data_IF_566396230263
#
_entry.id   IF_566396230263
#
_cell.length_a   1.000
_cell.length_b   1.000
_cell.length_c   1.000
_cell.angle_alpha   90.00
_cell.angle_beta   90.00
_cell.angle_gamma   90.00
#
_symmetry.space_group_name_H-M   'P 1'
#
loop_
_entity.id
_entity.type
_entity.pdbx_description
1 polymer ?
#
# COMPACT_ATOMS: atom_id res chain seq x y z
N UNK A 1 7.56 -2.69 -21.70
CA UNK A 1 6.11 -2.88 -21.99
C UNK A 1 5.06 -1.95 -21.43
N UNK A 2 5.32 -1.36 -19.86
CA UNK A 2 4.68 0.05 -19.43
C UNK A 2 5.14 1.42 -19.92
N UNK A 3 6.57 1.29 -20.18
CA UNK A 3 7.37 2.30 -20.51
C UNK A 3 6.70 3.41 -21.71
N UNK A 4 6.42 2.67 -23.15
CA UNK A 4 6.00 2.93 -24.36
C UNK A 4 4.44 3.56 -24.28
N UNK A 5 3.55 2.60 -23.14
CA UNK A 5 2.23 3.13 -22.39
C UNK A 5 2.15 4.36 -22.17
N UNK A 6 3.29 4.45 -20.76
CA UNK A 6 3.34 6.23 -20.11
C UNK A 6 3.74 6.86 -21.01
N UNK A 7 4.99 6.96 -22.55
CA UNK A 7 5.09 7.97 -22.91
C UNK A 7 4.07 8.30 -23.68
N UNK A 8 3.14 7.83 -24.25
CA UNK A 8 2.06 7.52 -25.39
C UNK A 8 0.73 8.65 -24.51
N UNK A 9 0.33 8.06 -23.35
CA UNK A 9 -0.19 9.03 -22.11
C UNK A 9 0.54 10.30 -22.09
N UNK A 10 1.90 10.53 -21.82
CA UNK A 10 2.26 11.89 -21.99
C UNK A 10 2.57 12.71 -23.04
N UNK A 11 2.49 12.21 -24.31
CA UNK A 11 2.08 12.68 -25.67
C UNK A 11 0.91 13.25 -25.90
N UNK A 12 -0.44 12.17 -25.59
CA UNK A 12 -1.67 12.49 -25.58
C UNK A 12 -2.12 13.78 -24.59
N UNK A 13 -1.22 14.01 -23.61
CA UNK A 13 -1.86 14.98 -22.36
C UNK A 13 -1.02 16.41 -22.83
N UNK A 14 -0.11 16.47 -23.23
CA UNK A 14 0.93 17.55 -23.31
C UNK A 14 1.16 17.84 -24.33
N UNK A 15 1.08 16.99 -25.69
CA UNK A 15 1.26 17.96 -27.41
C UNK A 15 0.48 17.70 -27.65
N UNK A 16 -1.02 16.86 -27.70
CA UNK A 16 -2.08 16.57 -28.81
C UNK A 16 -3.29 17.50 -27.54
N UNK A 17 -3.04 17.65 -26.38
CA UNK A 17 -4.19 18.07 -25.68
C UNK A 17 -5.56 17.75 -25.34
N UNK A 18 -5.32 16.10 -25.47
CA UNK A 18 -6.57 15.08 -25.47
C UNK A 18 -7.50 15.02 -23.71
N UNK A 19 -6.45 15.44 -22.91
CA UNK A 19 -6.93 15.51 -21.39
C UNK A 19 -7.76 16.79 -21.00
N UNK A 20 -9.26 16.85 -21.91
CA UNK A 20 -9.84 17.69 -21.14
C UNK A 20 -10.43 17.70 -19.99
N UNK A 21 -10.79 18.78 -19.18
CA UNK A 21 -11.67 18.73 -18.01
C UNK A 21 -12.39 17.40 -17.35
N UNK A 22 -13.14 17.19 -18.49
CA UNK A 22 -14.17 15.65 -18.21
C UNK A 22 -13.43 14.28 -18.21
N UNK A 23 -12.09 14.10 -19.27
CA UNK A 23 -10.87 13.37 -19.05
C UNK A 23 -10.05 13.09 -17.49
N UNK A 24 -10.09 14.43 -17.50
CA UNK A 24 -9.28 14.84 -15.99
C UNK A 24 -9.81 14.54 -14.38
N UNK A 25 -11.25 14.60 -14.78
CA UNK A 25 -11.97 14.19 -13.57
C UNK A 25 -12.17 12.80 -13.90
N UNK A 26 -11.99 12.29 -14.59
CA UNK A 26 -12.37 10.86 -14.95
C UNK A 26 -10.73 10.30 -14.34
N UNK A 27 -10.10 10.64 -15.31
CA UNK A 27 -8.28 10.09 -14.69
C UNK A 27 -7.93 10.33 -12.84
N UNK A 28 -8.89 11.13 -12.31
CA UNK A 28 -8.58 11.67 -10.80
C UNK A 28 -9.63 10.95 -10.33
N UNK A 29 -10.83 10.21 -10.46
CA UNK A 29 -11.44 8.67 -9.89
C UNK A 29 -10.96 8.06 -10.00
N UNK A 30 -10.69 7.44 -11.40
CA UNK A 30 -9.87 6.11 -11.32
C UNK A 30 -8.79 5.87 -10.89
N UNK A 31 -7.95 6.83 -10.70
CA UNK A 31 -6.68 7.19 -9.20
C UNK A 31 -6.95 6.64 -8.11
N UNK A 32 -8.18 7.46 -7.46
CA UNK A 32 -8.64 7.47 -6.47
C UNK A 32 -9.33 6.00 -5.93
N UNK A 33 -9.99 5.09 -6.96
CA UNK A 33 -10.41 3.83 -6.89
C UNK A 33 -9.57 2.98 -6.98
N UNK A 34 -8.12 3.21 -7.55
CA UNK A 34 -6.96 2.37 -7.80
C UNK A 34 -6.72 2.05 -6.22
N UNK A 35 -6.31 3.62 -5.91
CA UNK A 35 -5.83 3.90 -4.09
C UNK A 35 -6.65 2.98 -3.18
N UNK A 36 -7.83 3.13 -3.66
CA UNK A 36 -9.00 2.38 -2.41
C UNK A 36 -8.94 0.78 -2.81
N UNK A 37 -8.94 0.13 -3.65
CA UNK A 37 -8.36 -1.18 -4.13
C UNK A 37 -7.33 -1.78 -3.56
N UNK A 38 -6.11 -0.74 -3.53
CA UNK A 38 -4.72 -1.11 -2.53
C UNK A 38 -5.03 -0.91 -0.91
N UNK A 39 -5.84 0.17 -1.05
CA UNK A 39 -5.99 -0.07 0.70
C UNK A 39 -6.77 -1.16 1.32
N UNK A 40 -7.88 -1.74 0.41
CA UNK A 40 -8.57 -2.67 0.74
C UNK A 40 -7.58 -4.23 0.71
N UNK A 41 -6.96 -4.21 0.05
CA UNK A 41 -5.71 -5.40 -0.52
C UNK A 41 -4.65 -5.30 0.91
N UNK A 42 -4.15 -4.41 1.45
CA UNK A 42 -3.45 -4.24 2.83
C UNK A 42 -4.45 -4.43 4.22
N UNK A 43 -5.48 -4.03 3.96
CA UNK A 43 -6.44 -4.37 5.10
C UNK A 43 -6.49 -6.11 5.19
N UNK A 44 -6.68 -6.24 3.74
CA UNK A 44 -6.71 -7.96 4.02
C UNK A 44 -5.21 -8.60 5.22
N UNK A 45 -4.40 -7.91 4.45
CA UNK A 45 -2.83 -8.06 5.55
C UNK A 45 -2.98 -8.14 7.62
N UNK A 46 -3.72 -6.84 7.27
CA UNK A 46 -3.63 -6.05 8.79
C UNK A 46 -4.92 -7.27 9.28
N UNK A 47 -5.87 -7.77 8.57
CA UNK A 47 -6.89 -8.84 9.41
C UNK A 47 -6.20 -9.91 9.65
N UNK A 48 -5.89 -10.44 8.71
CA UNK A 48 -4.60 -11.47 8.83
C UNK A 48 -3.69 -11.55 10.10
N UNK A 49 -2.88 -10.47 10.62
CA UNK A 49 -2.47 -10.25 11.34
C UNK A 49 -2.74 -10.36 12.74
N UNK A 50 -4.12 -9.29 12.52
CA UNK A 50 -4.33 -8.98 14.40
C UNK A 50 -5.44 -10.12 14.51
N UNK A 51 -6.31 -11.36 13.91
CA UNK A 51 -6.51 -12.30 13.76
C UNK A 51 -5.47 -13.45 14.54
N UNK A 52 -4.35 -13.87 14.03
CA UNK A 52 -3.31 -14.21 14.28
C UNK A 52 -2.37 -14.01 15.42
N UNK A 53 -2.84 -12.62 15.77
CA UNK A 53 -1.79 -12.37 17.10
C UNK A 53 -2.81 -11.69 18.43
N UNK A 54 -4.21 -11.72 18.11
CA UNK A 54 -5.19 -11.08 19.11
C UNK A 54 -5.63 -12.64 19.51
N UNK A 55 -5.28 -13.73 19.08
CA UNK A 55 -6.06 -15.10 19.89
C UNK A 55 -5.30 -16.28 19.53
N UNK A 56 -3.70 -16.27 19.67
CA UNK A 56 -2.74 -16.95 19.18
C UNK A 56 -3.09 -18.28 19.92
N UNK A 57 -2.50 -19.06 18.62
CA UNK A 57 -2.80 -20.61 18.53
C UNK A 57 -1.82 -21.48 20.00
N UNK A 58 -2.44 -22.71 20.36
CA UNK A 58 -1.96 -23.28 21.62
C UNK A 58 -0.80 -23.76 20.85
N UNK A 59 -0.41 -24.59 19.23
CA UNK A 59 0.57 -24.70 18.56
C UNK A 59 1.79 -23.47 18.87
N UNK A 60 1.68 -22.26 19.29
CA UNK A 60 2.68 -21.45 19.41
C UNK A 60 3.05 -20.80 20.42
N UNK A 61 2.14 -21.36 21.73
CA UNK A 61 2.38 -21.73 22.89
C UNK A 61 1.61 -20.74 23.78
N UNK A 62 0.28 -20.06 22.81
CA UNK A 62 -1.15 -19.41 23.04
C UNK A 62 -0.23 -17.82 23.73
N UNK A 63 0.59 -17.48 23.48
CA UNK A 63 1.44 -16.08 23.30
C UNK A 63 1.61 -14.81 22.14
N UNK A 64 1.52 -13.91 22.26
CA UNK A 64 2.42 -13.43 21.37
C UNK A 64 3.23 -11.99 21.52
N UNK A 65 4.30 -11.81 21.24
CA UNK A 65 5.22 -12.71 19.67
C UNK A 65 5.66 -14.03 20.35
N UNK A 66 5.43 -15.15 19.15
CA UNK A 66 5.72 -16.64 19.67
C UNK A 66 6.81 -16.69 20.30
N UNK A 67 7.04 -17.77 21.16
CA UNK A 67 8.83 -18.04 21.34
C UNK A 67 9.25 -17.93 20.82
N UNK A 68 11.04 -17.89 20.99
CA UNK A 68 11.63 -17.79 19.88
C UNK A 68 11.80 -16.88 18.85
N UNK A 69 10.90 -15.87 18.56
CA UNK A 69 10.60 -14.53 17.42
C UNK A 69 11.49 -13.86 18.24
N UNK A 70 12.62 -13.16 17.60
CA UNK A 70 13.18 -12.01 18.15
C UNK A 70 12.34 -10.82 16.94
N UNK A 71 12.15 -9.49 18.23
CA UNK A 71 11.36 -8.39 17.22
C UNK A 71 11.99 -7.23 17.52
N UNK A 72 12.35 -6.99 16.53
CA UNK A 72 12.82 -5.33 15.88
C UNK A 72 12.10 -4.51 17.22
N UNK A 73 13.10 -3.76 17.68
CA UNK A 73 12.45 -2.65 18.58
C UNK A 73 11.87 -1.78 17.68
N UNK A 74 10.78 -0.98 18.17
CA UNK A 74 10.04 0.21 17.02
C UNK A 74 11.29 1.44 17.38
N UNK A 75 11.93 1.75 18.25
CA UNK A 75 12.49 3.34 18.37
C UNK A 75 14.02 3.15 17.37
N UNK A 76 14.03 2.03 17.04
CA UNK A 76 15.78 2.06 16.51
C UNK A 76 15.36 2.52 14.64
N UNK A 77 15.63 1.51 13.10
CA UNK A 77 15.49 1.42 12.88
C UNK A 77 13.90 1.67 12.09
N UNK A 78 12.85 1.02 12.73
CA UNK A 78 11.79 1.33 12.20
C UNK A 78 11.39 2.83 12.25
N UNK A 79 11.51 3.71 13.48
CA UNK A 79 11.18 4.83 13.64
C UNK A 79 11.88 5.68 12.55
N UNK A 80 13.39 5.69 12.23
CA UNK A 80 13.99 6.25 11.34
C UNK A 80 13.40 6.36 10.22
N UNK A 81 12.60 4.89 9.38
CA UNK A 81 12.06 4.81 8.52
C UNK A 81 10.75 5.85 8.28
N UNK A 82 10.16 5.77 9.09
CA UNK A 82 9.20 6.62 9.78
C UNK A 82 9.31 8.17 9.48
N UNK A 83 10.11 8.56 10.37
CA UNK A 83 10.74 9.95 9.93
C UNK A 83 10.90 10.49 8.42
N UNK A 84 11.59 9.11 7.43
CA UNK A 84 12.45 9.68 6.45
C UNK A 84 10.70 9.55 5.24
N UNK A 85 9.47 9.11 5.80
CA UNK A 85 8.71 9.02 4.66
C UNK A 85 7.59 9.99 4.96
N UNK A 86 7.92 11.31 6.02
CA UNK A 86 6.71 12.30 6.63
C UNK A 86 7.42 13.86 6.20
#
# INVERSE_FOLDING_TARGET
TMFVWWRDVLRESTLEGYHTKAVQLGLRYGFILFIVSEVMFFFAFFWAFFHSSLAPTVEIGGIWPPKGVGVLDPWEIPFLNTLILL
#
